data_IF_502618097187
#
_entry.id   IF_502618097187
#
_cell.length_a   1.000
_cell.length_b   1.000
_cell.length_c   1.000
_cell.angle_alpha   90.00
_cell.angle_beta   90.00
_cell.angle_gamma   90.00
#
_symmetry.space_group_name_H-M   'P 1'
#
loop_
_entity.id
_entity.type
_entity.pdbx_description
1 polymer ?
#
# COMPACT_ATOMS: atom_id res chain seq x y z
N UNK A 1 6.12 18.18 26.04
CA UNK A 1 5.30 18.77 24.85
C UNK A 1 3.89 18.92 25.90
N UNK A 2 4.45 20.80 25.47
CA UNK A 2 3.36 21.54 26.15
C UNK A 2 1.79 21.73 26.55
N UNK A 3 1.29 21.00 25.53
CA UNK A 3 0.06 20.91 25.45
C UNK A 3 -0.46 19.58 27.28
N UNK A 4 0.07 19.08 27.17
CA UNK A 4 -0.60 18.55 28.53
C UNK A 4 -0.06 19.23 29.70
N UNK A 5 0.33 20.37 29.84
CA UNK A 5 -0.06 21.28 31.13
C UNK A 5 -0.88 22.42 30.87
N UNK A 6 -1.26 22.67 29.78
CA UNK A 6 -2.05 23.76 28.92
C UNK A 6 -3.82 22.68 29.16
N UNK A 7 -3.91 21.62 28.60
CA UNK A 7 -4.83 20.47 29.00
C UNK A 7 -5.21 20.76 31.04
N UNK A 8 -4.53 20.53 31.45
CA UNK A 8 -4.33 20.02 32.66
C UNK A 8 -4.57 21.22 33.81
N UNK A 9 -4.94 22.55 32.79
CA UNK A 9 -5.37 23.80 34.21
C UNK A 9 -6.70 23.71 33.87
N UNK A 10 -7.30 23.40 32.85
CA UNK A 10 -8.76 23.25 32.69
C UNK A 10 -9.94 22.25 33.54
N UNK A 11 -11.01 22.48 33.09
CA UNK A 11 -11.96 21.67 34.02
C UNK A 11 -11.81 20.10 33.67
N UNK A 12 -13.05 19.34 34.63
CA UNK A 12 -13.15 18.28 33.49
C UNK A 12 -13.18 17.72 32.46
N UNK A 13 -14.12 18.57 31.59
CA UNK A 13 -14.48 18.35 30.44
C UNK A 13 -13.31 18.59 29.24
N UNK A 14 -12.38 19.29 30.01
CA UNK A 14 -10.90 18.99 29.15
C UNK A 14 -10.00 18.19 29.05
N UNK A 15 -10.32 17.72 29.61
CA UNK A 15 -9.66 16.86 30.61
C UNK A 15 -10.17 15.11 29.64
N UNK A 16 -12.08 14.82 29.09
CA UNK A 16 -12.46 13.83 29.16
C UNK A 16 -12.09 13.74 27.19
N UNK A 17 -11.87 15.46 26.78
CA UNK A 17 -11.41 16.00 25.37
C UNK A 17 -9.83 15.43 24.89
N UNK A 18 -9.21 15.15 26.24
CA UNK A 18 -8.22 14.95 25.69
C UNK A 18 -7.59 13.12 26.21
N UNK A 19 -8.30 12.60 26.77
CA UNK A 19 -8.52 10.95 26.86
C UNK A 19 -9.22 10.69 25.51
N UNK A 20 -10.08 11.29 24.34
CA UNK A 20 -10.86 11.14 23.45
C UNK A 20 -10.12 11.30 21.97
N UNK A 21 -9.01 12.18 22.38
CA UNK A 21 -7.86 12.56 21.53
C UNK A 21 -6.92 11.59 21.61
N UNK A 22 -6.17 10.93 22.69
CA UNK A 22 -5.40 10.34 23.03
C UNK A 22 -6.00 8.18 22.29
N UNK A 23 -7.49 8.05 22.23
CA UNK A 23 -8.22 7.33 22.44
C UNK A 23 -7.90 7.47 20.68
N UNK A 24 -8.18 8.39 19.63
CA UNK A 24 -8.37 8.31 18.10
C UNK A 24 -6.86 8.31 17.74
N UNK A 25 -5.79 8.95 17.79
CA UNK A 25 -4.43 8.31 17.94
C UNK A 25 -3.68 7.00 17.94
N UNK A 26 -4.13 6.16 19.35
CA UNK A 26 -4.06 5.04 19.29
C UNK A 26 -4.82 4.03 18.10
N UNK A 27 -6.20 4.52 17.70
CA UNK A 27 -6.90 3.99 16.77
C UNK A 27 -6.19 4.35 15.14
N UNK A 28 -5.45 5.13 15.03
CA UNK A 28 -4.67 5.58 14.10
C UNK A 28 -3.59 4.70 13.84
N UNK A 29 -2.67 5.06 14.95
CA UNK A 29 -1.70 4.22 15.46
C UNK A 29 -1.95 2.47 14.05
N UNK A 30 -3.06 1.60 15.10
CA UNK A 30 -3.32 0.45 14.98
C UNK A 30 -4.40 0.53 13.31
N UNK A 31 -4.38 1.04 12.85
CA UNK A 31 -5.30 1.04 11.30
C UNK A 31 -3.81 1.09 10.72
N UNK A 32 -2.80 2.40 10.80
CA UNK A 32 -1.81 1.91 10.27
C UNK A 32 -0.57 0.99 10.38
N UNK A 33 -0.57 0.08 11.41
CA UNK A 33 0.25 -1.06 11.51
C UNK A 33 -0.61 -2.36 10.70
N UNK A 34 -1.96 -2.14 10.95
CA UNK A 34 -2.84 -3.37 10.47
C UNK A 34 -2.71 -3.05 8.77
N UNK A 35 -2.67 -1.93 8.24
CA UNK A 35 -2.25 -1.68 6.84
C UNK A 35 -0.77 -1.75 6.30
N UNK A 36 -0.21 -1.41 6.97
CA UNK A 36 1.62 -2.04 6.56
C UNK A 36 1.50 -3.44 6.49
N UNK A 37 1.27 -4.03 7.97
CA UNK A 37 1.18 -5.10 7.66
C UNK A 37 0.76 -6.43 6.58
N UNK A 38 -0.76 -6.18 6.25
CA UNK A 38 -1.28 -6.15 4.81
C UNK A 38 -0.25 -6.07 3.55
N UNK A 39 0.41 -5.05 3.56
CA UNK A 39 1.07 -4.70 2.65
C UNK A 39 2.33 -5.49 2.65
N UNK A 40 3.22 -5.64 3.77
CA UNK A 40 4.26 -6.57 4.10
C UNK A 40 3.79 -8.00 3.83
N UNK A 41 2.64 -8.34 4.07
CA UNK A 41 2.55 -9.72 4.27
C UNK A 41 1.77 -10.38 2.80
N UNK A 42 1.36 -9.40 1.74
CA UNK A 42 1.39 -9.27 0.10
C UNK A 42 2.53 -9.75 -0.43
N UNK A 43 3.12 -8.13 0.12
CA UNK A 43 4.60 -8.31 -0.97
C UNK A 43 5.94 -9.54 -0.57
N UNK A 44 5.92 -10.02 0.24
CA UNK A 44 6.33 -11.12 0.72
C UNK A 44 6.07 -11.95 0.67
N UNK A 45 5.08 -12.61 0.22
CA UNK A 45 3.95 -13.76 -0.03
C UNK A 45 5.32 -14.68 -1.15
N UNK A 46 4.68 -15.46 -0.63
CA UNK A 46 5.64 -17.09 -1.87
C UNK A 46 5.14 -16.37 -3.23
N UNK A 47 4.00 -16.63 -3.62
CA UNK A 47 3.49 -16.04 -4.94
C UNK A 47 3.99 -14.71 -5.48
N UNK A 48 3.69 -14.04 -5.07
CA UNK A 48 4.60 -12.19 -5.26
C UNK A 48 5.73 -12.43 -5.42
N UNK A 49 6.52 -13.31 -4.38
CA UNK A 49 8.13 -12.93 -4.98
C UNK A 49 8.52 -14.17 -6.18
N UNK A 50 7.88 -15.30 -6.44
CA UNK A 50 8.22 -15.97 -7.37
C UNK A 50 7.77 -15.11 -8.70
N UNK A 51 7.08 -14.38 -8.81
CA UNK A 51 6.07 -13.75 -9.69
C UNK A 51 6.84 -12.44 -10.20
N UNK A 52 7.55 -11.69 -9.02
CA UNK A 52 8.62 -10.44 -9.33
C UNK A 52 9.50 -11.08 -9.92
N UNK A 53 10.44 -12.42 -9.35
CA UNK A 53 11.70 -12.57 -9.56
C UNK A 53 11.58 -13.48 -10.84
N UNK A 54 10.70 -13.92 -11.49
CA UNK A 54 10.24 -14.56 -13.13
C UNK A 54 10.28 -13.16 -13.97
N UNK A 55 10.21 -12.06 -13.53
CA UNK A 55 10.91 -10.72 -14.27
C UNK A 55 12.14 -10.02 -14.11
N UNK A 56 12.95 -10.29 -12.93
CA UNK A 56 13.74 -9.90 -12.49
C UNK A 56 13.84 -8.38 -11.96
N UNK A 57 12.49 -8.49 -11.04
CA UNK A 57 11.95 -6.77 -9.95
C UNK A 57 12.33 -7.55 -8.95
N UNK A 58 13.55 -6.72 -8.50
CA UNK A 58 13.98 -6.81 -6.69
C UNK A 58 12.96 -6.13 -5.95
N UNK A 59 12.42 -6.43 -4.97
CA UNK A 59 12.43 -5.35 -3.47
C UNK A 59 13.58 -5.63 -2.57
N UNK A 60 13.42 -4.26 -2.67
CA UNK A 60 14.35 -3.35 -1.67
C UNK A 60 13.68 -3.26 -0.67
N UNK A 61 14.36 -2.79 0.57
CA UNK A 61 14.48 -2.56 1.65
C UNK A 61 13.67 -0.94 2.05
N UNK A 62 13.83 -0.10 0.60
CA UNK A 62 13.23 1.56 0.52
C UNK A 62 11.86 0.93 -0.26
N UNK A 63 11.65 0.13 -0.42
CA UNK A 63 10.14 0.17 -0.88
C UNK A 63 9.18 -0.23 0.61
N UNK A 64 9.47 -1.03 1.35
CA UNK A 64 8.93 -0.85 2.80
C UNK A 64 8.94 0.42 3.23
N UNK A 65 10.19 0.96 3.17
CA UNK A 65 10.12 2.25 3.78
C UNK A 65 9.20 3.44 3.48
N UNK A 66 9.43 3.36 2.03
CA UNK A 66 7.93 3.88 1.45
C UNK A 66 6.87 3.75 1.85
N UNK A 67 6.39 2.21 1.62
CA UNK A 67 5.27 1.96 1.97
C UNK A 67 4.74 2.61 3.40
N UNK A 68 5.67 2.16 4.41
CA UNK A 68 5.31 2.55 5.92
C UNK A 68 4.89 4.38 5.70
N UNK A 69 5.39 5.62 4.87
CA UNK A 69 5.75 6.36 5.07
C UNK A 69 4.16 6.79 4.40
N UNK A 70 3.52 6.41 3.33
CA UNK A 70 2.82 6.26 2.13
C UNK A 70 1.43 5.99 2.73
N UNK A 71 1.24 4.66 3.61
CA UNK A 71 0.27 4.29 4.73
C UNK A 71 -0.10 5.64 5.76
N UNK A 72 1.01 5.59 6.67
CA UNK A 72 0.78 6.79 7.49
C UNK A 72 0.09 7.54 7.34
N UNK A 73 0.42 8.54 6.25
CA UNK A 73 -0.28 9.54 5.46
C UNK A 73 -0.93 9.53 5.15
N UNK A 74 -1.77 8.40 4.63
CA UNK A 74 -3.20 7.76 3.98
C UNK A 74 -4.01 7.86 5.28
N UNK A 75 -3.44 7.07 5.82
CA UNK A 75 -4.29 6.75 7.69
C UNK A 75 -4.62 8.28 8.34
N UNK A 76 -3.97 8.76 8.46
CA UNK A 76 -3.58 10.38 8.84
C UNK A 76 -4.86 10.96 8.33
N UNK A 77 -4.78 10.98 7.25
CA UNK A 77 -5.42 11.88 6.30
C UNK A 77 -7.41 11.00 6.24
N UNK A 78 -7.53 10.23 7.39
CA UNK A 78 -8.82 9.95 7.51
C UNK A 78 -9.27 9.32 6.25
N UNK A 79 -8.61 8.63 5.22
CA UNK A 79 -8.93 7.52 4.38
C UNK A 79 -8.56 6.59 4.61
N UNK A 80 -9.28 5.99 5.85
CA UNK A 80 -8.57 4.67 6.81
C UNK A 80 -9.65 3.45 6.05
N UNK A 81 -10.67 3.75 5.45
CA UNK A 81 -11.19 2.47 4.51
C UNK A 81 -10.25 1.35 3.93
N UNK A 82 -10.79 -0.01 4.26
CA UNK A 82 -9.91 -0.79 3.69
C UNK A 82 -9.59 -0.88 1.61
N UNK A 83 -10.67 -0.51 1.46
CA UNK A 83 -10.54 -0.22 -0.23
C UNK A 83 -9.91 0.98 -0.99
N UNK A 84 -9.67 1.88 0.54
CA UNK A 84 -8.47 3.35 0.33
C UNK A 84 -7.27 2.98 0.19
N UNK A 85 -7.50 1.97 1.14
CA UNK A 85 -5.92 1.66 1.31
C UNK A 85 -5.19 0.18 0.37
N UNK A 86 -6.12 -0.40 -0.23
CA UNK A 86 -5.70 -1.29 -0.98
C UNK A 86 -5.68 -0.41 -2.10
N UNK A 87 -6.17 0.50 -3.01
CA UNK A 87 -6.16 1.43 -3.52
C UNK A 87 -4.83 2.23 -3.49
N UNK A 88 -4.22 2.16 -2.77
CA UNK A 88 -2.91 3.39 -1.84
C UNK A 88 -1.77 2.10 -2.02
N UNK A 89 -2.43 0.78 -2.09
CA UNK A 89 -1.19 -0.40 -2.09
C UNK A 89 -0.72 -0.72 -3.62
N UNK A 90 -1.68 -0.67 -4.10
CA UNK A 90 -1.66 -1.07 -6.27
C UNK A 90 -0.99 0.08 -6.56
N UNK A 91 -1.15 1.59 -6.39
CA UNK A 91 -0.50 3.08 -6.64
C UNK A 91 0.95 2.71 -6.21
N UNK A 92 1.36 1.85 -5.19
CA UNK A 92 2.56 2.16 -4.63
C UNK A 92 3.55 0.84 -5.48
N UNK A 93 2.60 -0.35 -5.31
CA UNK A 93 3.27 -1.50 -6.49
C UNK A 93 3.68 -0.55 -7.47
N UNK A 94 2.66 -0.19 -8.17
CA UNK A 94 2.35 -0.01 -9.66
C UNK A 94 3.76 1.03 -9.71
N UNK A 95 3.93 2.09 -9.44
CA UNK A 95 5.02 3.10 -9.41
C UNK A 95 6.23 2.94 -9.27
N UNK A 96 6.24 1.63 -8.38
CA UNK A 96 7.67 1.41 -7.80
C UNK A 96 8.37 0.23 -8.64
N UNK A 97 7.28 -0.51 -8.45
CA UNK A 97 7.92 -1.99 -9.09
C UNK A 97 7.93 -2.50 -10.80
N UNK A 98 6.32 -1.97 -10.70
CA UNK A 98 6.25 -2.29 -12.57
C UNK A 98 6.57 -1.20 -13.13
N UNK A 99 7.39 0.05 -12.90
CA UNK A 99 7.79 1.00 -13.60
C UNK A 99 8.52 0.31 -14.53
N UNK A 100 9.63 -0.42 -13.61
CA UNK A 100 10.58 -0.97 -14.10
C UNK A 100 10.20 -2.29 -15.73
N UNK A 101 9.21 -2.71 -15.88
CA UNK A 101 8.56 -3.05 -17.00
C UNK A 101 8.63 -2.35 -18.03
N UNK A 102 8.67 -1.19 -18.03
CA UNK A 102 8.09 -0.67 -19.29
C UNK A 102 9.36 -0.60 -20.42
N UNK A 103 9.16 -0.61 -21.51
CA UNK A 103 10.33 -0.46 -22.52
C UNK A 103 11.17 -2.14 -21.90
N UNK A 104 10.33 -2.81 -21.70
CA UNK A 104 11.37 -4.20 -21.37
C UNK A 104 11.36 -4.70 -23.35
N UNK A 105 11.84 -5.27 -23.68
CA UNK A 105 12.06 -5.63 -25.26
C UNK A 105 11.99 -7.27 -25.08
N UNK A 106 12.59 -7.47 -24.29
CA UNK A 106 13.09 -8.77 -23.27
C UNK A 106 11.56 -9.88 -23.10
N UNK A 107 10.88 -8.75 -23.08
CA UNK A 107 9.58 -9.64 -22.74
C UNK A 107 8.33 -9.50 -23.75
N UNK A 108 7.24 -10.48 -23.91
CA UNK A 108 6.74 -10.85 -25.22
C UNK A 108 5.58 -10.31 -24.50
N UNK A 109 4.68 -10.04 -25.87
CA UNK A 109 3.25 -10.19 -25.57
C UNK A 109 2.53 -10.97 -24.40
N UNK A 110 3.03 -12.03 -24.95
CA UNK A 110 1.94 -13.21 -24.08
C UNK A 110 2.87 -13.48 -22.59
N UNK A 111 3.64 -13.30 -22.44
CA UNK A 111 4.75 -13.08 -20.88
C UNK A 111 4.18 -12.29 -20.15
N UNK A 112 4.32 -10.88 -20.56
CA UNK A 112 3.26 -9.65 -20.18
C UNK A 112 1.31 -9.83 -19.68
N UNK A 113 1.18 -10.43 -20.70
CA UNK A 113 -0.53 -10.62 -20.24
C UNK A 113 -0.55 -11.89 -19.39
N UNK A 114 0.35 -12.81 -19.22
CA UNK A 114 0.57 -13.86 -18.04
C UNK A 114 0.63 -13.34 -17.37
N UNK A 115 1.65 -12.40 -16.30
CA UNK A 115 2.09 -11.37 -15.69
C UNK A 115 1.33 -10.60 -15.16
N UNK A 116 0.76 -9.67 -15.89
CA UNK A 116 -1.18 -9.21 -15.78
C UNK A 116 -2.10 -10.06 -15.10
N UNK A 117 -2.32 -11.03 -15.72
CA UNK A 117 -3.62 -11.72 -15.82
C UNK A 117 -3.14 -12.74 -13.63
N UNK A 118 -1.66 -13.27 -13.46
CA UNK A 118 -1.44 -13.66 -12.03
C UNK A 118 -1.22 -12.66 -11.26
N UNK A 119 -0.87 -11.11 -11.88
CA UNK A 119 -0.78 -10.46 -10.27
C UNK A 119 -2.39 -10.09 -10.32
N UNK A 120 -2.84 -9.61 -11.34
CA UNK A 120 -4.64 -9.39 -10.97
C UNK A 120 -4.88 -10.53 -9.91
N UNK A 121 -4.90 -11.66 -9.84
CA UNK A 121 -5.53 -12.43 -9.57
C UNK A 121 -4.97 -12.48 -8.03
N UNK A 122 -3.97 -12.38 -7.80
CA UNK A 122 -3.05 -12.37 -6.71
C UNK A 122 -3.47 -11.15 -5.02
N UNK A 123 -3.55 -9.84 -6.01
CA UNK A 123 -3.99 -8.63 -5.62
C UNK A 123 -5.76 -8.82 -5.21
N UNK A 124 -6.46 -8.98 -6.08
CA UNK A 124 -7.97 -9.77 -6.03
C UNK A 124 -8.26 -9.86 -4.97
N UNK A 125 -7.62 -11.54 -4.88
CA UNK A 125 -8.08 -12.66 -3.66
C UNK A 125 -7.30 -12.03 -2.23
N UNK A 126 -5.51 -11.06 -2.27
CA UNK A 126 -5.67 -10.68 -0.99
C UNK A 126 -6.51 -9.10 -0.73
N UNK A 127 -6.96 -8.57 -1.67
CA UNK A 127 -7.80 -7.16 -1.13
C UNK A 127 -9.05 -6.77 -1.67
N UNK A 128 -9.57 -7.77 -1.91
CA UNK A 128 -10.66 -8.22 -2.54
C UNK A 128 -11.36 -7.02 -3.65
N UNK A 129 -10.07 -6.25 -4.63
CA UNK A 129 -10.48 -5.25 -5.02
C UNK A 129 -9.27 -5.25 -6.61
N UNK A 130 -9.91 -4.89 -7.33
CA UNK A 130 -8.82 -4.91 -8.67
C UNK A 130 -8.11 -3.53 -8.67
N UNK A 131 -6.64 -4.11 -8.81
CA UNK A 131 -5.44 -3.21 -8.67
C UNK A 131 -5.24 -2.35 -10.38
N UNK A 132 -6.32 -1.40 -10.36
CA UNK A 132 -6.91 -0.53 -11.88
C UNK A 132 -5.59 0.12 -11.97
N UNK A 133 -4.49 0.73 -11.01
CA UNK A 133 -3.50 1.05 -11.25
C UNK A 133 -2.09 0.25 -12.03
N UNK A 134 -2.09 -1.17 -11.71
CA UNK A 134 -1.39 -1.90 -12.34
C UNK A 134 -1.93 -2.54 -13.64
N UNK A 135 -3.36 -2.42 -13.80
CA UNK A 135 -4.16 -3.31 -14.68
C UNK A 135 -3.63 -1.85 -15.93
N UNK A 136 -4.05 -0.43 -15.75
CA UNK A 136 -3.77 0.44 -16.70
C UNK A 136 -2.55 0.64 -16.96
N UNK A 137 -1.57 0.52 -16.06
CA UNK A 137 0.25 0.58 -16.46
C UNK A 137 0.62 -0.81 -17.44
N UNK A 138 -0.09 -2.19 -17.07
CA UNK A 138 0.64 -3.34 -17.62
C UNK A 138 -0.52 -2.87 -18.71
N UNK A 139 -1.41 -2.51 -18.88
CA UNK A 139 -2.25 -3.23 -20.52
C UNK A 139 -1.88 -1.93 -21.40
N UNK A 140 -1.14 -0.38 -21.34
CA UNK A 140 -0.35 0.39 -22.11
C UNK A 140 0.88 -0.49 -22.30
N UNK A 141 1.48 -1.14 -21.46
CA UNK A 141 2.74 -1.82 -21.93
C UNK A 141 2.64 -3.25 -23.04
N UNK A 142 1.15 -3.64 -22.67
CA UNK A 142 0.97 -4.83 -23.41
C UNK A 142 0.31 -4.30 -25.20
N UNK A 143 -0.05 -3.17 -25.08
CA UNK A 143 -0.56 -2.52 -26.30
C UNK A 143 0.61 -2.46 -27.36
N UNK A 144 2.03 -1.95 -26.84
CA UNK A 144 3.37 -1.40 -27.49
C UNK A 144 3.88 -2.59 -28.18
N UNK A 145 3.28 -3.85 -27.72
CA UNK A 145 3.90 -5.11 -28.15
C UNK A 145 2.82 -5.86 -29.20
#
# INVERSE_FOLDING_TARGET
HPDKKDFKTTDGSFNVKYSWLNKKFEEAEQKQKDSFNKFHTFINSDDMKLLLMDKGIGIGNRLEFQAEKFISVFVESGKEKEKDVAKAIDHLISSRLFRSLKNRYDLDKANMTKFKDDYVKLFNTSFKLQPSFAIELLTTEISKK
#
